data_IF_133867033592
#
_entry.id   IF_133867033592
#
_cell.length_a   1.000
_cell.length_b   1.000
_cell.length_c   1.000
_cell.angle_alpha   90.00
_cell.angle_beta   90.00
_cell.angle_gamma   90.00
#
_symmetry.space_group_name_H-M   'P 1'
#
loop_
_entity.id
_entity.type
_entity.pdbx_description
1 polymer ?
#
# COMPACT_ATOMS: atom_id res chain seq x y z
N UNK A 1 -2.41 18.99 14.07
CA UNK A 1 -1.98 19.55 13.05
C UNK A 1 -1.11 20.55 14.02
N UNK A 2 0.36 20.65 14.22
CA UNK A 2 1.21 21.89 14.74
C UNK A 2 1.21 23.16 14.39
N UNK A 3 1.87 23.78 15.77
CA UNK A 3 1.30 25.36 15.55
C UNK A 3 2.16 25.86 14.33
N UNK A 4 3.00 25.51 13.35
CA UNK A 4 3.11 25.58 12.01
C UNK A 4 2.48 24.81 11.08
N UNK A 5 1.50 24.29 11.39
CA UNK A 5 0.83 23.98 9.88
C UNK A 5 1.26 22.41 9.70
N UNK A 6 2.20 22.25 10.09
CA UNK A 6 2.87 20.66 9.84
C UNK A 6 2.43 19.37 10.30
N UNK A 7 2.50 18.22 9.69
CA UNK A 7 2.37 16.96 10.84
C UNK A 7 3.37 16.12 10.49
N UNK A 8 3.72 15.00 11.54
CA UNK A 8 4.52 14.19 11.83
C UNK A 8 3.90 12.85 11.83
N UNK A 9 4.40 11.95 12.31
CA UNK A 9 4.32 10.60 11.96
C UNK A 9 3.43 10.06 13.19
N UNK A 10 3.75 10.84 13.93
CA UNK A 10 2.35 10.68 15.51
C UNK A 10 2.20 12.19 16.18
N UNK A 11 1.40 12.30 16.92
CA UNK A 11 1.79 13.56 17.57
C UNK A 11 2.57 14.03 18.26
N UNK A 12 3.55 13.50 18.47
CA UNK A 12 5.73 13.87 19.12
C UNK A 12 6.50 13.69 18.65
N UNK A 13 6.05 13.04 17.33
CA UNK A 13 7.24 12.85 16.20
C UNK A 13 7.13 14.30 15.16
N UNK A 14 8.58 14.44 15.07
CA UNK A 14 9.08 16.03 14.22
C UNK A 14 8.28 16.07 12.83
N UNK A 15 8.12 17.22 12.25
CA UNK A 15 7.48 17.55 11.40
C UNK A 15 7.96 16.44 10.17
N UNK A 16 7.81 16.25 9.27
CA UNK A 16 7.96 15.88 8.14
C UNK A 16 7.00 16.34 7.00
N UNK A 17 7.36 16.59 5.73
CA UNK A 17 7.25 16.68 4.37
C UNK A 17 6.12 15.89 4.15
N UNK A 18 6.34 14.56 3.75
CA UNK A 18 5.35 13.63 3.57
C UNK A 18 3.98 13.31 4.30
N UNK A 19 4.04 13.18 5.98
CA UNK A 19 3.19 12.95 6.36
C UNK A 19 2.20 14.39 6.34
N UNK A 20 2.61 15.57 5.99
CA UNK A 20 2.07 17.13 5.73
C UNK A 20 1.51 17.03 4.89
N UNK A 21 2.44 16.90 3.57
CA UNK A 21 2.04 16.75 2.43
C UNK A 21 0.43 15.52 2.08
N UNK A 22 0.77 14.74 2.76
CA UNK A 22 -0.37 13.76 2.69
C UNK A 22 -1.65 13.92 3.12
N UNK A 23 -1.70 14.84 4.22
CA UNK A 23 -2.97 15.35 5.32
C UNK A 23 -3.44 16.19 4.95
N UNK A 24 -2.36 17.19 4.04
CA UNK A 24 -2.89 18.59 3.59
C UNK A 24 -3.78 18.00 2.27
N UNK A 25 -3.39 17.11 1.56
CA UNK A 25 -3.92 16.51 0.44
C UNK A 25 -5.61 15.49 0.97
N UNK A 26 -5.53 15.12 1.86
CA UNK A 26 -6.71 14.48 2.86
C UNK A 26 -7.83 15.55 2.65
N UNK A 27 -7.24 16.56 3.63
CA UNK A 27 -7.70 17.84 3.66
C UNK A 27 -8.49 18.10 2.38
N UNK A 28 -7.72 18.75 1.59
CA UNK A 28 -7.83 19.11 0.15
C UNK A 28 -8.88 19.03 -0.16
N UNK A 29 -9.29 17.49 -0.65
CA UNK A 29 -10.40 16.84 -0.92
C UNK A 29 -11.61 16.44 0.00
N UNK A 30 -11.29 16.91 1.24
CA UNK A 30 -12.47 17.29 1.78
C UNK A 30 -13.29 18.96 1.86
N UNK A 31 -12.06 19.85 1.31
CA UNK A 31 -12.81 20.96 1.74
C UNK A 31 -12.22 21.73 2.58
N UNK A 32 -11.20 21.25 3.38
CA UNK A 32 -11.03 21.47 4.87
C UNK A 32 -9.03 22.04 4.45
N UNK A 33 -9.01 22.37 3.72
CA UNK A 33 -7.31 22.46 3.26
C UNK A 33 -6.82 23.23 4.32
N UNK A 34 -5.96 23.42 5.06
CA UNK A 34 -5.70 24.39 6.11
C UNK A 34 -4.57 25.54 4.97
N UNK A 35 -4.86 26.48 5.41
CA UNK A 35 -4.32 28.08 4.51
C UNK A 35 -2.27 28.21 5.02
N UNK A 36 -2.37 27.62 6.15
CA UNK A 36 -0.95 27.54 7.03
C UNK A 36 -0.33 26.47 6.54
N UNK A 37 -1.03 25.24 6.25
CA UNK A 37 -0.62 24.28 6.02
C UNK A 37 0.16 24.55 4.51
N UNK A 38 -0.47 24.87 3.01
CA UNK A 38 -0.56 25.52 1.95
C UNK A 38 0.69 26.21 1.81
N UNK A 39 0.60 27.71 2.66
CA UNK A 39 1.88 28.45 2.93
C UNK A 39 2.82 27.63 3.26
N UNK A 40 3.16 26.86 4.39
CA UNK A 40 4.74 26.18 4.32
C UNK A 40 4.78 25.20 3.65
N UNK A 41 3.87 24.46 2.72
CA UNK A 41 3.87 23.57 1.38
C UNK A 41 5.02 24.75 0.11
N UNK A 42 4.38 25.63 0.27
CA UNK A 42 4.40 26.90 -0.95
C UNK A 42 6.17 27.25 -0.94
N UNK A 43 6.44 26.94 0.64
CA UNK A 43 7.70 28.02 0.98
C UNK A 43 8.96 26.69 1.20
N UNK A 44 8.57 25.21 1.19
CA UNK A 44 9.38 24.45 1.36
C UNK A 44 9.73 23.86 -0.16
N UNK A 45 8.70 23.84 -1.23
CA UNK A 45 8.65 23.65 -2.78
C UNK A 45 9.16 24.67 -3.77
N UNK A 46 8.96 25.67 -2.97
CA UNK A 46 9.40 26.99 -3.59
C UNK A 46 8.30 27.93 -4.38
N UNK A 47 7.10 27.14 -4.33
CA UNK A 47 6.04 27.75 -5.17
C UNK A 47 4.95 26.79 -4.77
N UNK A 48 3.92 26.39 -5.17
CA UNK A 48 2.72 25.51 -5.02
C UNK A 48 2.09 25.42 -7.04
N UNK A 49 2.69 25.57 -7.50
CA UNK A 49 2.02 24.84 -8.80
C UNK A 49 2.33 23.20 -8.59
N UNK A 50 2.06 22.52 -9.72
CA UNK A 50 1.86 20.84 -9.96
C UNK A 50 3.22 21.03 -10.19
N UNK A 51 4.33 21.44 -10.99
CA UNK A 51 5.70 21.49 -10.95
C UNK A 51 6.31 21.52 -9.59
N UNK A 52 5.66 22.50 -8.61
CA UNK A 52 6.70 22.74 -7.69
C UNK A 52 6.80 21.68 -7.04
N UNK A 53 5.32 20.85 -6.82
CA UNK A 53 4.93 19.69 -5.58
C UNK A 53 5.80 18.46 -6.30
N UNK A 54 5.58 18.26 -7.65
CA UNK A 54 6.09 16.95 -7.88
C UNK A 54 7.36 16.85 -7.75
N UNK A 55 8.48 18.29 -8.34
CA UNK A 55 9.50 17.94 -8.28
C UNK A 55 10.20 17.94 -6.73
N UNK A 56 9.13 18.92 -5.81
CA UNK A 56 10.26 19.05 -4.66
C UNK A 56 9.78 17.29 -3.77
N UNK A 57 8.85 16.40 -4.40
CA UNK A 57 8.72 15.52 -4.06
C UNK A 57 9.43 14.71 -4.58
N UNK A 58 9.40 14.34 -5.61
CA UNK A 58 10.81 13.74 -6.66
C UNK A 58 12.59 13.97 -5.63
N UNK A 59 13.09 15.13 -5.32
CA UNK A 59 14.28 15.75 -4.75
C UNK A 59 14.32 14.96 -3.47
N UNK A 60 13.31 15.15 -2.53
CA UNK A 60 12.80 14.59 -1.36
C UNK A 60 13.44 13.44 -1.52
N UNK A 61 12.59 12.38 -1.98
CA UNK A 61 13.09 10.96 -2.43
C UNK A 61 14.21 10.52 -3.08
N UNK A 62 14.63 11.50 -4.07
CA UNK A 62 15.57 11.00 -4.79
C UNK A 62 15.37 10.20 -6.38
N UNK A 63 15.98 9.29 -6.05
CA UNK A 63 15.39 8.16 -7.58
C UNK A 63 14.67 6.71 -6.66
N UNK A 64 14.33 6.99 -4.98
CA UNK A 64 13.40 6.15 -4.77
C UNK A 64 12.04 6.65 -5.18
N UNK A 65 11.54 5.66 -6.34
CA UNK A 65 9.72 5.65 -6.53
C UNK A 65 8.89 4.87 -5.90
N UNK A 66 9.12 4.29 -4.78
CA UNK A 66 8.29 3.33 -4.11
C UNK A 66 7.85 4.49 -3.18
N UNK A 67 7.94 5.32 -2.89
CA UNK A 67 7.48 6.39 -1.95
C UNK A 67 7.13 7.29 -2.87
N UNK A 68 7.71 7.89 -3.51
CA UNK A 68 7.25 8.92 -4.09
C UNK A 68 6.37 9.01 -5.11
N UNK A 69 6.04 7.97 -5.90
CA UNK A 69 4.74 7.60 -6.69
C UNK A 69 3.31 7.24 -5.75
N UNK A 70 3.24 6.57 -4.75
CA UNK A 70 2.31 6.78 -4.08
C UNK A 70 2.10 7.86 -3.37
N UNK A 71 2.73 9.14 -3.02
CA UNK A 71 2.33 10.20 -2.82
C UNK A 71 1.90 10.93 -3.70
N UNK A 72 2.34 11.14 -4.45
CA UNK A 72 1.96 11.87 -5.80
C UNK A 72 1.02 11.59 -6.78
N UNK A 73 0.48 10.34 -6.22
CA UNK A 73 -0.99 9.56 -6.56
C UNK A 73 -1.70 10.07 -5.96
N UNK A 74 -1.50 9.98 -4.61
CA UNK A 74 -2.56 10.78 -3.63
C UNK A 74 -2.88 12.05 -4.00
N UNK A 75 -1.55 12.99 -4.18
CA UNK A 75 -1.86 13.99 -4.41
C UNK A 75 -2.85 14.45 -5.72
N UNK A 76 -2.71 13.68 -6.79
CA UNK A 76 -3.62 14.02 -7.80
C UNK A 76 -4.73 13.40 -8.19
N UNK A 77 -5.41 12.49 -7.05
CA UNK A 77 -6.19 12.03 -6.47
C UNK A 77 -7.48 12.94 -5.92
N UNK A 78 -6.70 13.34 -4.85
CA UNK A 78 -7.15 14.67 -4.09
C UNK A 78 -7.37 15.92 -5.22
N UNK A 79 -6.81 15.84 -6.49
CA UNK A 79 -6.82 17.17 -7.01
C UNK A 79 -5.74 18.63 -6.73
N UNK A 80 -5.05 17.99 -5.75
CA UNK A 80 -3.95 18.72 -5.43
C UNK A 80 -2.41 18.91 -6.84
N UNK A 81 -2.61 17.99 -7.58
CA UNK A 81 -2.19 17.83 -8.74
C UNK A 81 -2.99 17.59 -10.11
N UNK A 82 -3.22 18.59 -10.73
CA UNK A 82 -4.47 18.57 -11.68
C UNK A 82 -3.63 17.30 -13.19
N UNK A 83 -2.29 17.61 -13.11
CA UNK A 83 -1.29 17.28 -14.65
C UNK A 83 -0.75 15.90 -14.02
N UNK A 84 -1.87 14.99 -14.97
CA UNK A 84 -1.53 12.98 -14.50
C UNK A 84 -0.66 13.21 -15.23
N UNK A 85 -0.11 13.76 -16.52
CA UNK A 85 0.98 13.66 -17.45
C UNK A 85 2.10 13.35 -16.23
N UNK A 86 2.28 14.54 -15.77
CA UNK A 86 3.86 15.05 -14.87
C UNK A 86 3.64 13.64 -13.65
N UNK A 87 2.92 12.87 -13.33
CA UNK A 87 2.80 12.00 -12.41
C UNK A 87 3.97 10.56 -12.93
N UNK A 88 4.47 9.48 -11.85
CA UNK A 88 5.66 8.63 -12.53
C UNK A 88 4.20 7.32 -12.89
N UNK A 89 4.53 6.98 -14.54
CA UNK A 89 4.04 5.94 -14.75
C UNK A 89 4.74 4.46 -13.90
N UNK A 90 3.76 3.43 -13.60
CA UNK A 90 4.45 2.40 -13.60
C UNK A 90 3.57 1.35 -14.45
N UNK A 91 4.55 0.23 -14.92
CA UNK A 91 4.09 -0.92 -15.47
C UNK A 91 3.56 -1.97 -15.03
N UNK A 92 2.43 -1.76 -15.08
CA UNK A 92 1.30 -2.61 -14.19
C UNK A 92 1.45 -3.85 -15.25
N UNK A 93 1.37 -3.96 -16.62
CA UNK A 93 1.53 -5.23 -17.03
C UNK A 93 2.68 -6.32 -16.94
N UNK A 94 3.70 -5.74 -16.51
CA UNK A 94 5.04 -6.46 -15.81
C UNK A 94 4.20 -7.48 -14.66
N UNK A 95 2.83 -6.89 -14.03
CA UNK A 95 3.01 -7.92 -13.15
C UNK A 95 1.77 -9.20 -13.38
N UNK A 96 1.90 -9.49 -14.68
CA UNK A 96 0.99 -10.50 -15.62
C UNK A 96 2.75 -11.65 -15.28
N UNK A 97 3.77 -11.34 -15.18
CA UNK A 97 4.83 -11.97 -15.79
C UNK A 97 5.18 -12.75 -14.48
N UNK A 98 5.05 -14.31 -14.69
CA UNK A 98 5.86 -15.19 -13.51
C UNK A 98 6.85 -14.42 -13.09
N UNK A 99 6.81 -14.91 -11.58
CA UNK A 99 7.66 -14.38 -10.82
C UNK A 99 9.08 -15.13 -10.79
N UNK A 100 8.99 -16.52 -11.92
CA UNK A 100 10.45 -16.78 -12.52
C UNK A 100 10.94 -16.23 -13.48
N UNK A 101 10.37 -15.38 -14.59
CA UNK A 101 10.98 -14.43 -15.24
C UNK A 101 11.55 -13.42 -14.44
N UNK A 102 11.11 -12.63 -13.21
CA UNK A 102 11.98 -11.80 -12.35
C UNK A 102 13.16 -12.08 -12.19
N UNK A 103 13.40 -14.07 -11.53
CA UNK A 103 14.02 -14.05 -11.10
C UNK A 103 15.05 -14.54 -12.04
N UNK A 104 15.29 -15.04 -13.23
CA UNK A 104 15.72 -15.62 -14.20
C UNK A 104 16.47 -14.01 -14.75
N UNK A 105 16.15 -12.50 -14.67
CA UNK A 105 16.60 -11.11 -15.21
C UNK A 105 17.45 -10.71 -13.67
N UNK A 106 17.01 -11.45 -12.60
CA UNK A 106 18.04 -10.94 -11.54
C UNK A 106 17.72 -9.60 -10.82
N UNK A 107 16.24 -9.53 -11.30
CA UNK A 107 15.84 -7.78 -10.90
C UNK A 107 14.92 -7.94 -9.56
N UNK A 108 15.36 -7.17 -8.72
CA UNK A 108 14.86 -7.16 -7.29
C UNK A 108 13.44 -6.71 -7.78
N UNK A 109 12.67 -7.44 -7.24
CA UNK A 109 11.19 -7.93 -7.49
C UNK A 109 10.86 -7.32 -5.92
N UNK A 110 9.92 -6.16 -5.37
CA UNK A 110 9.81 -6.57 -4.02
C UNK A 110 8.36 -6.59 -3.94
N UNK A 111 8.06 -7.62 -3.65
CA UNK A 111 6.71 -8.94 -3.83
C UNK A 111 5.23 -7.89 -3.06
N UNK A 112 5.92 -7.56 -2.03
CA UNK A 112 4.94 -6.65 -1.40
C UNK A 112 4.09 -5.40 -1.64
N UNK A 113 4.73 -4.75 -2.83
CA UNK A 113 4.34 -3.78 -3.13
C UNK A 113 3.69 -3.94 -4.44
N UNK A 114 3.86 -4.91 -5.35
CA UNK A 114 2.47 -5.46 -6.60
C UNK A 114 1.55 -5.08 -6.66
N UNK A 115 0.86 -5.36 -5.03
CA UNK A 115 -0.84 -4.42 -5.22
C UNK A 115 -0.71 -2.92 -5.50
N UNK A 116 -0.18 -2.37 -4.82
CA UNK A 116 -0.21 -1.01 -4.90
C UNK A 116 0.65 -0.54 -6.76
N UNK A 117 1.60 -1.15 -6.91
CA UNK A 117 2.34 -0.99 -8.59
C UNK A 117 0.93 -1.46 -9.38
N UNK A 118 0.26 -2.27 -9.46
CA UNK A 118 -0.73 -2.74 -10.38
C UNK A 118 -1.71 -1.90 -10.11
N UNK A 119 -2.47 -0.90 -8.97
CA UNK A 119 -3.61 0.07 -8.85
C UNK A 119 -3.00 1.45 -9.31
N UNK A 120 -2.04 1.93 -9.18
CA UNK A 120 -1.56 2.86 -9.04
C UNK A 120 -0.96 3.27 -10.72
N UNK A 121 -0.84 1.99 -11.41
CA UNK A 121 -0.24 1.54 -12.73
C UNK A 121 -1.25 2.08 -13.37
N UNK A 122 -2.17 1.11 -13.20
CA UNK A 122 -3.76 1.12 -13.94
C UNK A 122 -4.25 1.84 -13.91
N UNK A 123 -4.61 3.08 -12.94
CA UNK A 123 -4.91 4.11 -12.33
C UNK A 123 -4.27 6.06 -13.43
N UNK A 124 -2.79 5.75 -12.94
CA UNK A 124 -2.10 6.62 -14.18
C UNK A 124 -2.92 6.14 -15.29
N UNK A 125 -2.54 5.21 -15.87
CA UNK A 125 -2.68 4.84 -17.30
C UNK A 125 -4.45 5.04 -17.87
N UNK A 126 -5.30 5.01 -17.04
CA UNK A 126 -6.86 5.11 -17.28
C UNK A 126 -6.52 7.26 -17.25
N UNK A 127 -6.06 7.81 -16.64
CA UNK A 127 -6.30 9.28 -16.31
C UNK A 127 -5.03 9.92 -17.42
N UNK A 128 -4.21 8.91 -17.68
CA UNK A 128 -3.46 9.28 -18.89
C UNK A 128 -3.69 9.72 -20.09
N UNK A 129 -2.58 10.05 -21.20
CA UNK A 129 -3.50 10.58 -22.52
C UNK A 129 -3.35 9.30 -23.31
N UNK A 130 -4.32 9.11 -23.83
CA UNK A 130 -4.01 7.80 -24.90
C UNK A 130 -3.14 7.81 -26.18
N UNK A 131 -2.13 6.63 -26.17
CA UNK A 131 -1.38 6.62 -27.29
C UNK A 131 -1.47 5.53 -28.25
N UNK A 132 -0.67 4.78 -29.25
CA UNK A 132 -1.11 3.68 -30.14
C UNK A 132 -0.61 2.54 -29.44
N UNK A 133 -0.04 2.57 -28.06
CA UNK A 133 -0.17 1.34 -27.47
C UNK A 133 -1.12 1.75 -26.52
N UNK A 134 -2.00 1.97 -26.04
CA UNK A 134 -3.17 2.27 -24.94
C UNK A 134 -3.98 0.55 -25.27
N UNK A 135 -4.52 0.14 -26.55
CA UNK A 135 -5.23 -0.53 -26.54
C UNK A 135 -4.81 -1.74 -26.38
N UNK A 136 -3.14 -2.16 -26.55
CA UNK A 136 -2.60 -3.45 -25.68
C UNK A 136 -2.69 -3.52 -24.64
N UNK A 137 -1.90 -1.84 -24.04
CA UNK A 137 -1.88 -1.66 -22.08
C UNK A 137 -3.70 -2.06 -21.36
N UNK A 138 -4.60 -1.39 -22.24
CA UNK A 138 -5.58 -1.98 -21.72
C UNK A 138 -6.18 -2.89 -21.55
N UNK A 139 -5.64 -4.23 -22.61
CA UNK A 139 -6.20 -5.28 -22.62
C UNK A 139 -5.45 -6.20 -21.40
N UNK A 140 -3.93 -5.80 -20.87
CA UNK A 140 -3.65 -6.29 -19.82
C UNK A 140 -4.26 -6.18 -18.14
N UNK A 141 -5.38 -5.21 -18.58
CA UNK A 141 -6.06 -4.85 -16.86
C UNK A 141 -6.45 -5.99 -16.84
N UNK A 142 -7.26 -6.80 -17.05
CA UNK A 142 -8.13 -8.00 -16.33
C UNK A 142 -7.50 -9.36 -16.08
N UNK A 143 -5.98 -9.31 -16.71
CA UNK A 143 -4.81 -10.27 -16.36
C UNK A 143 -4.28 -9.70 -15.41
N UNK A 144 -4.43 -8.01 -14.81
CA UNK A 144 -3.07 -7.73 -13.48
C UNK A 144 -4.70 -7.74 -12.44
N UNK A 145 -5.85 -7.27 -12.64
CA UNK A 145 -6.44 -7.64 -11.83
C UNK A 145 -7.10 -8.84 -11.27
N UNK A 146 -7.00 -10.42 -11.92
CA UNK A 146 -6.43 -11.41 -11.66
C UNK A 146 -5.09 -11.70 -10.74
N UNK A 147 -4.73 -10.98 -10.68
CA UNK A 147 -3.39 -11.05 -9.90
C UNK A 147 -3.93 -10.84 -8.64
N UNK A 148 -4.44 -9.36 -8.53
CA UNK A 148 -5.10 -8.81 -7.05
C UNK A 148 -6.11 -9.76 -6.60
N UNK A 149 -6.60 -10.72 -7.76
CA UNK A 149 -7.48 -11.14 -6.45
C UNK A 149 -6.71 -12.53 -5.99
N UNK A 150 -6.03 -12.96 -6.66
CA UNK A 150 -5.01 -14.14 -5.84
C UNK A 150 -4.05 -13.53 -4.82
N UNK A 151 -3.71 -12.27 -4.60
CA UNK A 151 -2.81 -11.77 -3.96
C UNK A 151 -3.71 -11.25 -2.49
N UNK A 152 -4.85 -10.83 -2.53
CA UNK A 152 -5.85 -10.47 -1.92
C UNK A 152 -6.45 -11.59 -0.55
N UNK A 153 -6.33 -11.58 0.42
CA UNK A 153 -6.68 -12.25 1.46
C UNK A 153 -8.33 -12.34 1.49
N UNK A 154 -8.75 -13.22 2.07
CA UNK A 154 -10.08 -13.54 2.04
C UNK A 154 -11.08 -12.69 3.14
N UNK A 155 -10.14 -11.95 4.04
CA UNK A 155 -10.60 -10.56 4.69
C UNK A 155 -10.52 -9.41 3.67
N UNK A 156 -10.11 -9.75 2.67
CA UNK A 156 -10.31 -8.32 1.86
C UNK A 156 -8.56 -7.44 2.21
N UNK A 157 -7.87 -7.61 3.25
CA UNK A 157 -6.87 -6.86 3.69
C UNK A 157 -5.18 -6.95 2.61
N UNK A 158 -4.31 -6.02 1.99
CA UNK A 158 -3.49 -6.71 1.59
C UNK A 158 -2.33 -6.52 2.77
N UNK A 159 -1.47 -7.66 2.57
CA UNK A 159 -0.98 -7.90 3.90
C UNK A 159 -1.23 -7.54 5.15
N UNK A 160 -2.73 -7.59 5.74
CA UNK A 160 -3.15 -6.89 6.44
C UNK A 160 -2.93 -5.53 7.07
N UNK A 161 -2.51 -4.88 6.12
CA UNK A 161 -1.84 -3.84 6.41
C UNK A 161 -2.89 -2.07 5.63
N UNK A 162 -3.80 -1.56 6.67
CA UNK A 162 -4.55 -0.51 6.32
C UNK A 162 -4.80 0.25 5.06
N UNK A 163 -3.13 1.12 5.68
CA UNK A 163 -2.54 1.80 4.56
C UNK A 163 -2.34 1.31 2.95
N UNK A 164 -2.17 0.59 2.87
CA UNK A 164 -1.70 -0.70 1.46
C UNK A 164 -3.10 -0.57 1.01
N UNK A 165 -4.33 -1.15 1.70
CA UNK A 165 -5.46 -1.70 1.37
C UNK A 165 -6.38 -0.58 0.83
N UNK A 166 -5.87 0.37 1.59
CA UNK A 166 -7.02 2.09 1.09
C UNK A 166 -6.11 2.87 0.22
N UNK A 167 -5.22 2.30 -0.29
CA UNK A 167 -4.51 3.08 -0.83
C UNK A 167 -4.88 2.23 -2.66
N UNK A 168 -4.52 1.32 -2.38
CA UNK A 168 -5.22 0.07 -3.21
C UNK A 168 -6.50 0.34 -4.21
N UNK A 169 -7.70 0.69 -3.04
CA UNK A 169 -9.02 1.02 -2.91
C UNK A 169 -8.91 2.27 -3.55
N UNK A 170 -8.58 3.32 -3.10
CA UNK A 170 -8.50 4.47 -4.23
C UNK A 170 -8.00 4.77 -5.27
N UNK A 171 -7.28 4.01 -5.49
CA UNK A 171 -6.62 4.13 -6.70
C UNK A 171 -7.53 2.81 -7.94
N UNK A 172 -8.08 2.09 -7.56
CA UNK A 172 -9.01 1.50 -8.11
C UNK A 172 -9.89 2.30 -8.53
N UNK A 173 -10.78 2.74 -7.58
CA UNK A 173 -11.92 3.41 -7.48
C UNK A 173 -11.63 4.77 -8.77
N UNK A 174 -10.40 5.76 -7.97
CA UNK A 174 -10.40 6.57 -9.24
C UNK A 174 -9.75 6.26 -10.23
N UNK A 175 -9.76 5.08 -10.75
CA UNK A 175 -9.82 4.53 -11.92
C UNK A 175 -10.53 3.57 -12.66
N UNK A 176 -12.25 3.89 -12.36
CA UNK A 176 -13.41 3.70 -12.58
C UNK A 176 -13.58 2.19 -12.31
N UNK A 177 -12.42 1.25 -11.05
CA UNK A 177 -13.27 0.00 -11.07
C UNK A 177 -13.46 -0.19 -9.66
N UNK A 178 -14.42 0.71 -9.27
CA UNK A 178 -15.05 0.88 -7.65
C UNK A 178 -16.04 -0.41 -7.22
N UNK A 179 -16.81 -0.90 -8.54
CA UNK A 179 -17.20 -1.97 -7.88
C UNK A 179 -16.72 -2.99 -8.57
N UNK A 180 -15.87 -3.38 -8.46
CA UNK A 180 -14.75 -4.53 -8.62
C UNK A 180 -14.76 -5.10 -7.41
N UNK A 181 -14.58 -6.53 -7.63
CA UNK A 181 -14.67 -7.41 -6.17
C UNK A 181 -13.57 -7.35 -5.35
N UNK A 182 -12.14 -6.69 -6.14
CA UNK A 182 -11.11 -6.44 -5.09
C UNK A 182 -11.27 -5.19 -4.35
N UNK A 183 -12.03 -4.01 -5.35
CA UNK A 183 -11.96 -2.89 -4.42
C UNK A 183 -13.42 -3.21 -3.04
N UNK A 184 -14.48 -4.00 -3.42
CA UNK A 184 -15.13 -4.10 -2.59
C UNK A 184 -14.89 -5.26 -1.25
N UNK A 185 -14.20 -5.74 -1.33
CA UNK A 185 -13.40 -6.67 -0.30
C UNK A 185 -12.16 -5.94 0.56
N UNK A 186 -11.48 -4.71 -0.34
CA UNK A 186 -10.95 -3.53 0.58
C UNK A 186 -11.39 -2.69 1.16
N UNK A 187 -12.82 -2.56 0.60
CA UNK A 187 -13.55 -1.64 1.23
C UNK A 187 -14.09 -1.71 2.64
N UNK A 188 -14.83 -3.18 2.89
CA UNK A 188 -15.46 -4.31 3.47
C UNK A 188 -14.00 -4.31 4.91
N UNK A 189 -12.87 -4.53 4.24
CA UNK A 189 -12.22 -4.72 5.19
C UNK A 189 -11.29 -3.25 5.91
N UNK A 190 -11.49 -2.53 5.11
CA UNK A 190 -11.12 -1.19 6.27
C UNK A 190 -12.49 -0.78 7.10
N UNK A 191 -13.69 -0.85 6.74
CA UNK A 191 -15.27 -1.18 7.11
C UNK A 191 -15.00 -1.75 8.52
N UNK A 192 -14.32 -2.67 8.53
CA UNK A 192 -14.33 -3.38 9.84
C UNK A 192 -13.00 -3.12 10.73
N UNK A 193 -12.35 -2.81 10.20
CA UNK A 193 -10.70 -2.66 10.84
C UNK A 193 -10.64 -0.89 11.74
N UNK A 194 -12.18 -0.02 11.27
CA UNK A 194 -11.74 1.15 11.97
C UNK A 194 -12.15 1.22 13.68
N UNK A 195 -11.10 1.77 13.90
CA UNK A 195 -11.06 1.99 15.46
C UNK A 195 -11.97 2.45 16.19
N UNK A 196 -12.65 2.87 17.48
CA UNK A 196 -13.60 3.27 18.23
C UNK A 196 -13.33 4.60 18.06
N UNK A 197 -12.15 5.41 17.83
CA UNK A 197 -11.92 6.61 17.42
C UNK A 197 -11.98 6.93 16.42
N UNK A 198 -12.23 6.30 15.57
CA UNK A 198 -12.50 6.87 13.76
C UNK A 198 -11.15 6.41 12.79
N UNK A 199 -10.18 6.11 14.15
CA UNK A 199 -8.73 6.13 12.98
C UNK A 199 -9.09 4.60 12.80
N UNK A 200 -7.62 4.49 11.75
CA UNK A 200 -6.87 2.53 11.28
C UNK A 200 -5.39 2.72 11.94
N UNK A 201 -5.57 1.32 12.61
CA UNK A 201 -4.32 0.57 12.80
C UNK A 201 -3.03 0.75 11.49
N UNK A 202 -1.77 0.59 11.69
CA UNK A 202 -1.25 0.47 10.09
C UNK A 202 -1.27 -1.30 9.99
N UNK A 203 -1.22 -1.96 10.62
CA UNK A 203 -1.26 -3.41 10.32
C UNK A 203 -2.71 -3.68 11.29
N UNK A 204 -2.78 -5.05 11.22
CA UNK A 204 -4.37 -5.29 12.33
C UNK A 204 -3.66 -6.74 12.28
N UNK A 205 -2.65 -7.14 11.65
CA UNK A 205 -2.23 -8.42 12.24
C UNK A 205 -1.12 -8.92 11.43
N UNK A 206 -0.07 -8.76 13.12
CA UNK A 206 1.62 -9.27 12.99
C UNK A 206 1.64 -10.03 13.83
N UNK A 207 1.00 -11.13 14.10
CA UNK A 207 1.46 -12.66 15.18
C UNK A 207 2.49 -12.97 15.15
N UNK A 208 2.54 -13.31 13.95
CA UNK A 208 4.09 -14.29 13.94
C UNK A 208 5.39 -13.78 14.02
N UNK A 209 4.99 -12.64 13.35
CA UNK A 209 6.62 -11.59 14.07
C UNK A 209 6.67 -11.20 15.22
N UNK A 210 5.57 -10.82 15.56
CA UNK A 210 5.79 -10.19 17.36
C UNK A 210 5.60 -11.03 18.11
N UNK A 211 4.84 -12.12 18.36
CA UNK A 211 5.40 -13.57 18.82
C UNK A 211 7.03 -14.06 18.90
N UNK A 212 7.57 -14.05 17.77
CA UNK A 212 8.67 -14.51 17.63
C UNK A 212 9.49 -14.12 18.32
N UNK A 213 9.29 -11.78 17.93
CA UNK A 213 10.52 -11.16 18.97
C UNK A 213 10.14 -11.44 20.12
N UNK A 214 8.91 -11.54 21.16
CA UNK A 214 8.24 -11.91 22.39
C UNK A 214 9.15 -13.08 22.87
N UNK A 215 9.38 -14.04 22.38
CA UNK A 215 10.01 -15.42 22.61
C UNK A 215 11.27 -15.06 22.60
N UNK A 216 11.93 -14.62 21.45
CA UNK A 216 13.08 -14.10 21.82
C UNK A 216 13.88 -13.40 22.97
N UNK A 217 12.67 -12.33 23.12
CA UNK A 217 13.46 -11.14 24.14
C UNK A 217 13.21 -11.80 25.54
N UNK A 218 12.22 -12.54 25.96
CA UNK A 218 11.52 -13.63 27.32
C UNK A 218 12.67 -14.48 27.37
N UNK A 219 12.97 -14.54 26.65
CA UNK A 219 14.16 -16.13 26.80
C UNK A 219 14.11 -17.31 27.58
N UNK A 220 14.64 -16.80 28.86
CA UNK A 220 14.28 -17.92 29.86
C UNK A 220 13.14 -18.07 30.86
N UNK A 221 12.65 -16.27 30.99
CA UNK A 221 11.72 -16.06 31.57
C UNK A 221 10.38 -16.42 30.87
N UNK A 222 10.33 -17.34 29.69
CA UNK A 222 9.23 -17.43 29.08
C UNK A 222 8.52 -18.71 29.68
N UNK A 223 7.58 -18.44 30.46
CA UNK A 223 6.77 -19.76 31.47
C UNK A 223 6.64 -21.05 30.93
N UNK A 224 6.09 -20.60 29.52
CA UNK A 224 5.70 -21.94 29.09
C UNK A 224 6.58 -22.11 27.39
N UNK A 225 7.69 -22.32 27.22
CA UNK A 225 8.38 -22.73 26.10
C UNK A 225 7.48 -23.50 25.10
N UNK A 226 7.19 -24.90 25.44
CA UNK A 226 6.72 -25.77 25.16
C UNK A 226 5.19 -25.42 24.41
N UNK A 227 4.64 -24.53 25.07
CA UNK A 227 2.78 -23.99 23.83
C UNK A 227 3.41 -23.08 23.20
N UNK A 228 4.64 -22.09 23.27
CA UNK A 228 4.81 -21.07 22.29
C UNK A 228 5.59 -22.11 20.94
N UNK A 229 6.27 -22.73 21.59
CA UNK A 229 7.02 -23.57 20.48
C UNK A 229 5.83 -24.34 19.37
N UNK A 230 4.88 -24.56 20.02
CA UNK A 230 3.60 -25.48 18.85
C UNK A 230 2.91 -24.42 18.63
N UNK A 231 2.45 -23.59 18.86
CA UNK A 231 1.77 -22.22 18.62
C UNK A 231 2.72 -21.98 16.98
N UNK A 232 4.22 -21.81 16.93
CA UNK A 232 5.09 -21.24 16.31
C UNK A 232 5.14 -22.16 14.76
N UNK A 233 5.22 -23.30 15.13
CA UNK A 233 5.09 -25.06 14.30
C UNK A 233 3.83 -24.50 13.71
N UNK A 234 2.67 -24.65 14.63
CA UNK A 234 1.51 -24.43 13.49
C UNK A 234 1.18 -23.45 12.68
N UNK A 235 1.42 -22.40 13.10
CA UNK A 235 1.80 -21.24 12.08
C UNK A 235 2.29 -21.03 11.15
N UNK A 236 3.20 -22.53 10.65
CA UNK A 236 4.11 -22.63 9.32
C UNK A 236 3.03 -22.50 8.46
N UNK A 237 3.25 -21.90 7.38
CA UNK A 237 2.63 -21.93 6.34
C UNK A 237 2.58 -23.44 5.55
N UNK A 238 1.55 -23.83 5.12
CA UNK A 238 1.18 -25.05 4.33
C UNK A 238 1.26 -25.21 3.37
N UNK A 239 1.12 -23.79 2.63
CA UNK A 239 1.23 -23.53 0.67
C UNK A 239 2.02 -22.61 0.51
N UNK A 240 2.50 -22.48 -0.94
CA UNK A 240 3.09 -21.84 -1.45
C UNK A 240 2.68 -20.36 -1.15
N UNK A 241 3.46 -19.43 -0.82
CA UNK A 241 3.03 -18.18 -0.29
C UNK A 241 3.05 -17.07 -1.70
N UNK A 242 1.80 -16.98 -1.63
CA UNK A 242 1.25 -15.74 -2.90
C UNK A 242 2.01 -14.85 -3.14
N UNK A 243 2.68 -13.56 -2.59
CA UNK A 243 3.46 -12.57 -3.13
C UNK A 243 4.75 -13.08 -3.48
N UNK A 244 5.79 -14.09 -2.23
CA UNK A 244 6.84 -14.37 -2.49
C UNK A 244 7.42 -15.36 -3.45
N UNK A 245 6.05 -16.47 -3.60
CA UNK A 245 6.32 -17.64 -4.48
C UNK A 245 7.50 -18.96 -3.13
N UNK A 246 7.59 -18.30 -1.75
CA UNK A 246 8.12 -19.48 -1.06
C UNK A 246 7.93 -20.47 -1.24
N UNK A 247 8.28 -21.70 -0.97
CA UNK A 247 7.92 -23.02 -0.86
C UNK A 247 6.89 -23.64 0.89
N UNK A 248 5.64 -24.23 0.93
CA UNK A 248 5.62 -24.43 2.36
C UNK A 248 7.02 -24.53 3.48
N UNK A 249 6.59 -24.78 4.76
CA UNK A 249 7.41 -24.63 5.90
C UNK A 249 7.80 -23.13 6.00
N UNK A 250 8.23 -21.93 5.54
CA UNK A 250 8.03 -20.89 5.76
C UNK A 250 7.02 -20.16 7.04
N UNK A 251 7.58 -19.36 7.06
CA UNK A 251 6.71 -18.30 8.02
C UNK A 251 6.03 -16.83 7.34
N UNK A 252 4.86 -16.55 7.40
CA UNK A 252 4.38 -15.48 6.90
C UNK A 252 4.67 -14.14 8.06
N UNK A 253 4.51 -13.02 8.13
CA UNK A 253 4.64 -11.94 9.22
C UNK A 253 3.41 -12.55 9.88
N UNK A 254 1.68 -12.70 9.72
CA UNK A 254 0.69 -12.88 9.86
C UNK A 254 0.03 -14.44 9.72
N UNK A 255 -0.92 -14.66 10.49
CA UNK A 255 -1.17 -16.05 10.30
C UNK A 255 -2.40 -16.51 8.99
N UNK A 256 -2.69 -15.15 8.36
CA UNK A 256 -3.68 -15.53 7.67
C UNK A 256 -3.97 -15.98 6.34
N UNK A 257 -2.28 -16.37 6.01
CA UNK A 257 -2.19 -17.35 4.61
C UNK A 257 -1.90 -18.98 4.99
N UNK A 258 -1.86 -18.86 6.68
CA UNK A 258 -1.35 -20.19 6.79
C UNK A 258 -2.65 -21.03 6.87
N UNK A 259 -3.47 -20.51 7.02
CA UNK A 259 -5.10 -20.81 7.53
C UNK A 259 -5.61 -21.37 6.37
N UNK A 260 -5.42 -22.52 5.50
CA UNK A 260 -6.67 -22.78 4.63
C UNK A 260 -7.60 -23.33 6.06
N UNK A 261 -8.63 -22.58 6.57
CA UNK A 261 -9.64 -22.93 6.91
C UNK A 261 -10.49 -24.38 6.06
N UNK A 262 -9.86 -25.29 6.19
CA UNK A 262 -11.15 -26.72 5.58
C UNK A 262 -12.36 -26.21 6.24
N UNK A 263 -13.04 -25.84 5.45
CA UNK A 263 -14.53 -25.44 5.36
C UNK A 263 -15.31 -26.58 6.48
N UNK A 264 -15.01 -26.89 7.77
CA UNK A 264 -15.71 -27.91 8.66
C UNK A 264 -16.86 -27.80 7.71
N UNK A 265 -17.88 -28.88 7.79
CA UNK A 265 -19.63 -29.01 7.06
C UNK A 265 -20.04 -29.04 8.73
#
# INVERSE_FOLDING_TARGET
MKRDGTWGDSLESPSNMTATLLTYASLYALGEAPEQTKKYLTDKFGGYSDSHIINGVLNYYGTDRTFSAPILMMCALAGVISDWEKTPQLPFELSVLPQRFFRFLQLPVVSYAIPALIAVGILRFRKGKRNLFSPLRESFIPKSLKVLIRLQPNDGGFLEAAPLTAFVALCLTGAGLGDHSVTEKAMAFLKATVRKDGSWPIDTDLSNWVTTLCVKALGDDLSDKQRMTQIIRRNASAVRHPYTGAQPGGWGWSCSFTSTKKGGA
#
